data_IF_703904627989
#
_entry.id   IF_703904627989
#
_cell.length_a   1.000
_cell.length_b   1.000
_cell.length_c   1.000
_cell.angle_alpha   90.00
_cell.angle_beta   90.00
_cell.angle_gamma   90.00
#
_symmetry.space_group_name_H-M   'P 1'
#
loop_
_entity.id
_entity.type
_entity.pdbx_description
1 polymer ?
#
# COMPACT_ATOMS: atom_id res chain seq x y z
N UNK A 1 37.15 8.74 38.59
CA UNK A 1 37.10 7.81 37.60
C UNK A 1 35.78 7.39 37.25
N UNK A 2 35.36 6.78 38.20
CA UNK A 2 33.96 6.06 38.25
C UNK A 2 32.67 6.46 37.69
N UNK A 3 32.46 8.06 37.91
CA UNK A 3 31.54 8.92 37.54
C UNK A 3 31.80 9.15 36.51
N UNK A 4 33.34 9.56 35.56
CA UNK A 4 33.48 9.71 34.40
C UNK A 4 32.95 8.82 33.47
N UNK A 5 32.88 7.22 33.78
CA UNK A 5 32.35 6.25 33.03
C UNK A 5 30.77 6.21 33.15
N UNK A 6 30.43 6.30 34.31
CA UNK A 6 28.48 5.98 34.58
C UNK A 6 28.32 7.91 33.68
N UNK A 7 28.57 8.48 33.24
CA UNK A 7 27.60 9.77 32.48
C UNK A 7 28.26 9.55 31.23
N UNK A 8 29.13 8.71 30.43
CA UNK A 8 29.08 8.22 29.09
C UNK A 8 28.72 7.39 29.07
N UNK A 9 27.74 6.38 29.89
CA UNK A 9 26.65 5.25 29.52
C UNK A 9 25.78 5.52 29.62
N UNK A 10 25.57 6.56 30.56
CA UNK A 10 24.25 7.39 30.37
C UNK A 10 23.85 8.27 28.88
N UNK A 11 24.61 9.01 29.02
CA UNK A 11 24.85 9.89 27.67
C UNK A 11 24.76 8.68 26.14
N UNK A 12 25.78 7.20 25.94
CA UNK A 12 25.04 6.49 25.46
C UNK A 12 23.71 5.94 25.29
N UNK A 13 22.93 5.76 26.55
CA UNK A 13 22.07 5.17 26.23
C UNK A 13 21.01 6.19 25.63
N UNK A 14 20.97 7.31 26.12
CA UNK A 14 20.25 8.32 25.47
C UNK A 14 20.08 8.65 23.81
N UNK A 15 21.61 8.49 23.40
CA UNK A 15 21.53 8.63 21.78
C UNK A 15 21.13 7.24 21.38
N UNK A 16 21.19 6.12 21.44
CA UNK A 16 20.26 5.12 21.10
C UNK A 16 19.01 5.25 21.24
N UNK A 17 18.21 5.74 22.25
CA UNK A 17 17.09 6.10 22.47
C UNK A 17 16.53 7.10 21.18
N UNK A 18 17.04 7.48 21.16
CA UNK A 18 17.10 8.81 20.02
C UNK A 18 17.13 8.13 18.80
N UNK A 19 18.19 7.68 18.50
CA UNK A 19 18.35 6.45 16.81
C UNK A 19 17.02 5.86 16.52
N UNK A 20 16.91 4.99 18.04
CA UNK A 20 16.11 4.56 17.52
C UNK A 20 14.54 4.68 17.51
N UNK A 21 14.16 6.07 18.02
CA UNK A 21 12.83 7.22 17.43
C UNK A 21 13.34 7.06 16.18
N UNK A 22 13.95 7.92 15.79
CA UNK A 22 14.79 8.37 14.26
C UNK A 22 14.26 7.60 13.28
N UNK A 23 14.76 5.95 13.49
CA UNK A 23 14.50 4.79 12.80
C UNK A 23 12.88 4.51 12.55
N UNK A 24 12.33 4.50 13.98
CA UNK A 24 10.53 4.00 13.92
C UNK A 24 10.31 5.01 12.94
N UNK A 25 10.14 6.38 13.18
CA UNK A 25 9.83 7.25 12.37
C UNK A 25 10.01 7.34 10.72
N UNK A 26 11.52 7.20 10.30
CA UNK A 26 11.80 6.66 9.21
C UNK A 26 11.08 5.31 8.09
N UNK A 27 10.86 4.62 9.09
CA UNK A 27 9.95 3.24 8.41
C UNK A 27 8.30 4.17 8.72
N UNK A 28 7.90 4.40 9.25
CA UNK A 28 6.26 4.90 9.37
C UNK A 28 6.13 5.91 8.23
N UNK A 29 7.14 6.75 7.84
CA UNK A 29 7.34 7.69 6.94
C UNK A 29 7.28 6.78 5.67
N UNK A 30 8.13 5.89 5.58
CA UNK A 30 8.29 4.94 3.92
C UNK A 30 7.29 4.16 4.16
N UNK A 31 6.45 3.70 4.79
CA UNK A 31 5.07 3.28 4.75
C UNK A 31 4.11 4.01 4.38
N UNK A 32 3.79 5.61 3.73
CA UNK A 32 3.46 5.86 3.66
C UNK A 32 3.21 5.80 2.10
N UNK A 33 4.39 5.74 1.39
CA UNK A 33 4.91 5.65 0.09
C UNK A 33 3.39 4.80 -0.51
N UNK A 34 3.47 3.26 0.07
CA UNK A 34 2.97 2.48 -0.52
C UNK A 34 0.92 2.33 0.04
N UNK A 35 0.97 3.45 0.93
CA UNK A 35 -0.28 3.37 1.29
C UNK A 35 -0.58 4.88 -0.07
N UNK A 36 0.13 5.53 0.02
CA UNK A 36 -0.29 6.68 -0.93
C UNK A 36 -0.81 6.33 -2.54
N UNK A 37 0.08 5.12 -3.11
CA UNK A 37 -0.02 4.42 -4.24
C UNK A 37 -0.98 3.77 -4.19
N UNK A 38 -1.54 3.10 -3.08
CA UNK A 38 -2.98 2.18 -2.71
C UNK A 38 -4.18 3.13 -3.25
N UNK A 39 -4.28 4.20 -2.23
CA UNK A 39 -5.14 5.33 -2.37
C UNK A 39 -5.43 6.05 -3.50
N UNK A 40 -4.50 6.28 -4.45
CA UNK A 40 -4.40 6.32 -6.25
C UNK A 40 -5.26 5.76 -6.38
N UNK A 41 -5.22 4.54 -7.12
CA UNK A 41 -5.40 3.55 -7.78
C UNK A 41 -7.25 3.33 -7.27
N UNK A 42 -7.06 3.02 -5.96
CA UNK A 42 -8.03 2.80 -5.50
C UNK A 42 -9.47 4.59 -5.65
N UNK A 43 -8.81 5.42 -5.44
CA UNK A 43 -9.79 7.00 -6.22
C UNK A 43 -9.77 6.69 -7.62
N UNK A 44 -8.82 6.30 -8.18
CA UNK A 44 -9.70 6.32 -9.60
C UNK A 44 -10.18 5.14 -10.29
N UNK A 45 -10.87 4.45 -9.66
CA UNK A 45 -11.87 3.24 -9.68
C UNK A 45 -12.90 3.56 -10.32
N UNK A 46 -13.87 4.97 -9.47
CA UNK A 46 -14.76 5.65 -9.85
C UNK A 46 -14.93 6.17 -11.33
N UNK A 47 -13.50 6.07 -11.79
CA UNK A 47 -13.23 6.74 -13.18
C UNK A 47 -13.32 5.54 -14.27
N UNK A 48 -12.72 4.28 -13.33
CA UNK A 48 -12.44 3.00 -14.54
C UNK A 48 -14.23 2.60 -14.97
N UNK A 49 -14.79 2.57 -13.32
CA UNK A 49 -16.06 2.82 -13.85
C UNK A 49 -16.78 3.23 -15.28
N UNK A 50 -16.93 4.76 -15.33
CA UNK A 50 -17.40 5.34 -16.33
C UNK A 50 -16.84 4.99 -18.05
N UNK A 51 -15.04 4.54 -17.54
CA UNK A 51 -15.17 4.27 -18.70
C UNK A 51 -15.15 2.95 -19.35
N UNK A 52 -15.74 2.16 -18.59
CA UNK A 52 -15.69 1.02 -18.79
C UNK A 52 -17.33 0.79 -19.55
N UNK A 53 -18.11 1.79 -18.46
CA UNK A 53 -19.72 1.96 -19.19
C UNK A 53 -19.54 2.28 -20.84
N UNK A 54 -18.84 3.19 -20.79
CA UNK A 54 -18.73 3.76 -21.86
C UNK A 54 -18.44 3.02 -23.44
N UNK A 55 -17.79 2.40 -22.59
CA UNK A 55 -16.69 1.25 -23.60
C UNK A 55 -17.65 0.10 -24.34
N UNK A 56 -18.43 -0.01 -22.99
CA UNK A 56 -18.75 -1.30 -23.19
C UNK A 56 -20.84 -1.05 -23.56
N UNK A 57 -21.45 -0.22 -22.96
CA UNK A 57 -22.72 0.44 -22.79
C UNK A 57 -22.83 -0.85 -22.13
N UNK A 58 -22.34 -1.14 -21.07
CA UNK A 58 -22.94 -2.23 -19.89
C UNK A 58 -21.85 -2.21 -19.12
N UNK A 59 -22.06 -2.18 -17.71
CA UNK A 59 -20.88 -2.78 -16.89
C UNK A 59 -20.97 -4.41 -16.16
N UNK A 60 -22.05 -4.97 -16.62
CA UNK A 60 -22.23 -6.51 -16.54
C UNK A 60 -21.54 -7.31 -17.70
N UNK A 61 -20.46 -6.62 -18.61
CA UNK A 61 -20.07 -7.49 -19.79
C UNK A 61 -18.61 -7.38 -18.90
N UNK A 62 -17.72 -6.56 -17.78
CA UNK A 62 -16.72 -6.79 -17.22
C UNK A 62 -16.46 -8.12 -16.48
N UNK A 63 -15.50 -7.92 -16.19
CA UNK A 63 -14.58 -9.78 -15.85
C UNK A 63 -15.52 -9.35 -13.89
N UNK A 64 -15.75 -10.55 -13.32
CA UNK A 64 -15.94 -10.85 -12.20
C UNK A 64 -15.05 -9.64 -11.36
N UNK A 65 -13.53 -10.00 -11.15
CA UNK A 65 -12.82 -9.28 -10.12
C UNK A 65 -13.07 -8.27 -10.47
N UNK A 66 -12.81 -7.91 -11.59
CA UNK A 66 -12.77 -5.92 -12.09
C UNK A 66 -14.02 -5.13 -11.61
N UNK A 67 -15.31 -6.10 -11.75
CA UNK A 67 -16.90 -5.36 -10.83
C UNK A 67 -16.89 -5.46 -9.84
N UNK A 68 -15.90 -6.66 -9.01
CA UNK A 68 -16.38 -6.86 -7.35
C UNK A 68 -15.36 -5.20 -6.81
N UNK A 69 -14.06 -5.40 -7.67
CA UNK A 69 -13.10 -4.29 -6.97
C UNK A 69 -13.32 -2.61 -7.69
N UNK A 70 -14.10 -2.58 -8.80
CA UNK A 70 -15.17 -1.00 -8.78
C UNK A 70 -16.48 -1.22 -7.70
N UNK A 71 -16.99 -1.96 -7.22
CA UNK A 71 -17.94 -1.71 -6.22
C UNK A 71 -17.45 -1.92 -4.99
N UNK A 72 -16.24 -1.92 -4.48
CA UNK A 72 -15.87 -2.54 -3.06
C UNK A 72 -14.72 -1.39 -2.75
N UNK A 73 -14.93 -0.67 -4.05
CA UNK A 73 -13.34 0.17 -4.34
C UNK A 73 -12.99 0.98 -3.15
N UNK A 74 -14.06 1.68 -2.20
CA UNK A 74 -14.12 2.29 -0.92
C UNK A 74 -13.89 1.53 0.36
N UNK A 75 -13.85 0.23 0.17
CA UNK A 75 -14.09 -0.71 1.32
C UNK A 75 -12.83 -1.20 1.19
N UNK A 76 -12.33 -1.46 0.08
CA UNK A 76 -10.88 -1.47 0.00
C UNK A 76 -9.93 -0.73 0.06
N UNK A 77 -10.32 0.40 -0.06
CA UNK A 77 -9.42 1.78 0.84
C UNK A 77 -9.63 2.07 1.97
N UNK A 78 -10.53 1.66 2.83
CA UNK A 78 -10.62 1.51 4.41
C UNK A 78 -10.04 0.83 4.79
N UNK A 79 -9.51 -0.66 4.25
CA UNK A 79 -8.58 -1.75 4.46
C UNK A 79 -7.71 -1.14 4.30
N UNK A 80 -7.06 -1.28 3.54
CA UNK A 80 -5.74 -0.03 3.20
C UNK A 80 -4.86 0.74 4.34
N UNK A 81 -6.25 1.76 4.09
CA UNK A 81 -5.70 2.60 5.75
C UNK A 81 -5.55 1.76 6.90
N UNK A 82 -6.64 0.99 7.02
CA UNK A 82 -6.70 0.07 8.58
C UNK A 82 -5.22 -0.44 8.75
N UNK A 83 -4.73 -1.20 7.84
CA UNK A 83 -3.34 -2.11 7.65
C UNK A 83 -2.18 -0.93 7.75
N UNK A 84 -2.53 0.44 6.88
CA UNK A 84 -1.55 1.04 7.14
C UNK A 84 -1.37 1.51 8.71
N UNK A 85 -2.16 1.91 9.46
CA UNK A 85 -2.50 2.34 10.74
C UNK A 85 -2.15 1.63 11.73
N UNK A 86 -2.84 -0.05 11.74
CA UNK A 86 -2.08 -0.75 12.48
C UNK A 86 -0.63 -0.99 12.59
N UNK A 87 -0.10 -1.33 11.23
CA UNK A 87 1.58 -1.23 11.02
C UNK A 87 1.98 -0.23 11.66
N UNK A 88 1.63 1.10 11.65
CA UNK A 88 2.30 2.12 12.51
C UNK A 88 2.16 1.98 13.78
N UNK A 89 1.18 1.27 13.87
CA UNK A 89 0.72 0.91 15.58
C UNK A 89 1.81 0.43 16.00
N UNK A 90 2.16 -1.00 15.49
CA UNK A 90 3.34 -1.99 15.56
C UNK A 90 4.39 -1.63 15.86
N UNK A 91 5.14 -0.61 14.57
CA UNK A 91 6.39 0.18 14.43
C UNK A 91 6.42 0.98 16.27
N UNK A 92 5.61 1.56 16.82
CA UNK A 92 5.68 2.15 17.98
C UNK A 92 5.36 1.40 19.38
N UNK A 93 4.65 0.37 19.52
CA UNK A 93 4.66 0.06 20.39
C UNK A 93 5.52 -1.84 20.25
N UNK A 94 5.99 -2.06 19.84
CA UNK A 94 7.15 -2.86 19.65
C UNK A 94 8.31 -2.65 20.23
N UNK A 95 8.99 -3.06 21.47
CA UNK A 95 10.01 -3.02 22.12
C UNK A 95 11.24 -3.43 21.71
N UNK A 96 11.11 -4.47 20.89
CA UNK A 96 12.14 -4.99 20.05
C UNK A 96 12.66 -4.78 18.73
N UNK A 97 13.94 -3.51 18.02
CA UNK A 97 13.95 -3.41 17.01
C UNK A 97 13.95 -4.30 15.85
N UNK A 98 14.17 -5.63 16.31
CA UNK A 98 14.14 -6.39 15.09
C UNK A 98 12.73 -6.74 14.27
N UNK A 99 11.98 -6.67 15.80
CA UNK A 99 10.18 -6.77 15.06
C UNK A 99 9.54 -5.41 14.61
N UNK A 100 10.04 -4.77 14.27
CA UNK A 100 9.99 -3.41 13.81
C UNK A 100 10.54 -3.16 12.01
N UNK A 101 11.23 -3.61 11.87
CA UNK A 101 12.04 -3.39 10.48
C UNK A 101 11.24 -4.79 9.88
N UNK A 102 10.88 -5.82 10.80
CA UNK A 102 9.79 -7.16 9.78
C UNK A 102 8.63 -6.53 9.75
N UNK A 103 7.81 -5.56 10.61
CA UNK A 103 6.30 -5.56 10.79
C UNK A 103 6.94 -4.42 9.55
N UNK A 104 7.44 -3.46 9.18
CA UNK A 104 7.91 -2.31 8.50
C UNK A 104 7.60 -3.25 6.80
N UNK A 105 8.50 -3.79 6.58
CA UNK A 105 8.47 -4.62 5.63
C UNK A 105 7.48 -5.66 4.92
N UNK A 106 7.00 -6.08 5.71
CA UNK A 106 5.78 -6.79 5.54
C UNK A 106 4.49 -5.95 5.03
N UNK A 107 4.17 -5.29 6.30
CA UNK A 107 3.34 -4.23 5.48
C UNK A 107 3.16 -3.68 4.11
N UNK A 108 4.60 -3.14 4.09
CA UNK A 108 4.85 -2.67 2.88
C UNK A 108 4.91 -3.53 1.46
N UNK A 109 5.33 -4.32 2.07
CA UNK A 109 5.04 -5.74 0.82
C UNK A 109 3.62 -5.94 0.31
N UNK A 110 2.61 -6.09 1.61
CA UNK A 110 1.07 -6.08 1.87
C UNK A 110 0.60 -4.91 0.76
N UNK A 111 1.12 -3.99 1.26
CA UNK A 111 0.70 -2.98 0.52
C UNK A 111 0.97 -3.06 -0.93
N UNK A 112 2.05 -2.81 -1.11
CA UNK A 112 2.46 -2.89 -2.79
C UNK A 112 1.62 -4.16 -3.40
N UNK A 113 2.07 -5.29 -3.01
CA UNK A 113 1.13 -5.97 -3.95
C UNK A 113 -0.10 -5.71 -3.76
N UNK A 114 -1.20 -4.86 -2.82
CA UNK A 114 -2.21 -5.26 -3.05
C UNK A 114 -2.62 -4.04 -4.11
N UNK A 115 -1.98 -2.63 -4.30
CA UNK A 115 -1.82 -1.48 -5.37
C UNK A 115 -2.06 -2.71 -6.42
N UNK A 116 -0.71 -3.44 -6.65
CA UNK A 116 -0.58 -3.88 -8.29
C UNK A 116 -1.70 -4.85 -8.57
N UNK A 117 -2.30 -5.57 -8.04
CA UNK A 117 -3.44 -6.40 -7.87
C UNK A 117 -4.40 -5.80 -8.32
N UNK A 118 -4.61 -4.80 -7.83
CA UNK A 118 -5.92 -3.50 -8.22
C UNK A 118 -5.42 -3.05 -9.75
N UNK A 119 -3.97 -2.05 -8.94
CA UNK A 119 -3.93 -1.94 -10.67
C UNK A 119 -4.33 -2.66 -12.12
N UNK A 120 -3.51 -3.73 -11.81
CA UNK A 120 -3.48 -5.01 -12.93
C UNK A 120 -5.02 -5.50 -12.96
N UNK A 121 -5.74 -5.45 -12.21
CA UNK A 121 -7.29 -6.18 -12.47
C UNK A 121 -8.04 -4.74 -13.44
N UNK A 122 -7.54 -3.67 -12.86
CA UNK A 122 -8.34 -2.33 -13.58
C UNK A 122 -7.59 -2.35 -14.84
N UNK A 123 -6.52 -2.36 -15.06
CA UNK A 123 -5.53 -2.11 -16.47
C UNK A 123 -5.82 -3.34 -17.81
N UNK A 124 -5.51 -4.17 -16.74
CA UNK A 124 -5.93 -5.52 -18.12
C UNK A 124 -7.07 -6.00 -18.81
N UNK A 125 -7.91 -5.81 -18.22
CA UNK A 125 -9.84 -5.59 -19.49
C UNK A 125 -9.70 -4.15 -20.09
N UNK A 126 -9.02 -3.45 -19.47
CA UNK A 126 -9.15 -1.29 -20.13
C UNK A 126 -8.46 -1.86 -21.71
N UNK A 127 -6.66 -2.99 -21.67
CA UNK A 127 -6.27 -2.88 -22.64
C UNK A 127 -6.72 -4.03 -23.63
N UNK A 128 -7.51 -4.95 -22.98
CA UNK A 128 -8.44 -6.39 -23.79
C UNK A 128 -9.30 -5.35 -24.35
N UNK A 129 -10.14 -4.92 -23.66
CA UNK A 129 -11.35 -3.89 -24.81
C UNK A 129 -10.70 -3.28 -25.65
N UNK A 130 -9.58 -2.09 -25.80
CA UNK A 130 -9.27 -1.27 -26.48
C UNK A 130 -8.55 -2.04 -27.50
N UNK A 131 -8.03 -3.54 -27.60
CA UNK A 131 -7.00 -4.23 -28.60
C UNK A 131 -8.65 -4.85 -29.20
N UNK A 132 -9.68 -4.90 -28.78
CA UNK A 132 -11.18 -5.41 -29.34
C UNK A 132 -11.53 -4.78 -30.20
N UNK A 133 -11.70 -3.46 -29.57
CA UNK A 133 -12.27 -2.38 -30.23
C UNK A 133 -11.56 -1.65 -31.18
N UNK A 134 -9.99 -1.75 -31.71
CA UNK A 134 -9.70 -1.12 -32.75
C UNK A 134 -9.50 -2.25 -33.84
N UNK A 135 -10.06 -3.21 -33.05
CA UNK A 135 -10.08 -4.24 -34.35
C UNK A 135 -8.61 -5.24 -34.68
N UNK A 136 -8.13 -5.44 -33.50
CA UNK A 136 -7.05 -5.92 -33.51
C UNK A 136 -7.27 -7.58 -32.80
N UNK A 137 -7.34 -8.22 -34.54
CA UNK A 137 -7.53 -9.44 -34.24
C UNK A 137 -6.02 -10.11 -33.83
N UNK A 138 -5.59 -10.80 -32.70
CA UNK A 138 -4.45 -10.89 -32.88
C UNK A 138 -3.60 -10.68 -31.27
N UNK A 139 -3.57 -12.42 -30.38
CA UNK A 139 -3.41 -13.39 -30.53
C UNK A 139 -4.34 -14.06 -29.54
N UNK A 140 -4.12 -15.73 -29.26
CA UNK A 140 -5.10 -16.43 -27.89
C UNK A 140 -4.59 -16.24 -26.65
#
# INVERSE_FOLDING_TARGET
>A
MEQSHLDRVSALELEIREWALGIRCLFAVLNVLPLYYCTRVLLAAPRFETIFEDMLGSKQKLPVLTRLVLQNSMSLLAVAWLMALAAITMIFTLKQGRHVWVSAVVSAAVLILSGHLVATVLVDPLVTIIANLSGGSGIP
#
